data_IF_068357917045
#
_entry.id   IF_068357917045
#
_cell.length_a   1.000
_cell.length_b   1.000
_cell.length_c   1.000
_cell.angle_alpha   90.00
_cell.angle_beta   90.00
_cell.angle_gamma   90.00
#
_symmetry.space_group_name_H-M   'P 1'
#
loop_
_entity.id
_entity.type
_entity.pdbx_description
1 polymer ?
#
# COMPACT_ATOMS: atom_id res chain seq x y z
N UNK A 1 69.10 -10.08 37.05
CA UNK A 1 67.91 -9.68 37.40
C UNK A 1 67.54 -8.13 37.43
N UNK A 2 66.62 -7.83 36.97
CA UNK A 2 65.33 -8.59 36.79
C UNK A 2 64.47 -8.09 35.47
N UNK A 3 63.96 -8.82 35.10
CA UNK A 3 62.96 -8.16 33.55
C UNK A 3 61.82 -7.67 34.51
N UNK A 4 61.34 -6.11 34.05
CA UNK A 4 60.36 -5.63 34.25
C UNK A 4 58.88 -6.18 33.88
N UNK A 5 57.86 -6.85 34.64
CA UNK A 5 56.69 -6.88 34.01
C UNK A 5 56.01 -6.40 33.27
N UNK A 6 55.03 -6.69 31.95
CA UNK A 6 54.29 -5.63 30.86
C UNK A 6 53.76 -5.69 31.45
N UNK A 7 52.83 -4.59 32.00
CA UNK A 7 51.79 -4.09 32.56
C UNK A 7 50.62 -4.56 31.08
N UNK A 8 49.65 -5.26 31.75
CA UNK A 8 48.27 -5.15 30.41
C UNK A 8 47.52 -4.05 31.04
N UNK A 9 47.04 -3.14 29.97
CA UNK A 9 46.02 -2.01 30.67
C UNK A 9 44.83 -3.08 29.64
N UNK A 10 43.50 -2.97 30.46
CA UNK A 10 42.32 -3.31 30.57
C UNK A 10 41.96 -1.63 30.05
N UNK A 11 41.23 -1.69 28.79
CA UNK A 11 40.18 -0.61 28.68
C UNK A 11 38.91 -1.19 28.22
N UNK A 12 38.24 -0.65 29.09
CA UNK A 12 36.80 -0.47 28.77
C UNK A 12 36.17 -0.40 27.65
N UNK A 13 35.36 -1.32 26.70
CA UNK A 13 34.78 -1.01 25.70
C UNK A 13 33.57 -0.91 25.91
N UNK A 14 32.89 -0.15 25.47
CA UNK A 14 31.24 0.31 25.44
C UNK A 14 30.55 -0.56 24.37
N UNK A 15 29.86 -1.91 24.73
CA UNK A 15 29.06 -2.29 23.81
C UNK A 15 27.33 -1.56 23.80
N UNK A 16 27.16 -1.71 22.75
CA UNK A 16 25.69 -0.70 22.81
C UNK A 16 24.72 -2.06 22.01
N UNK A 17 23.57 -2.60 22.31
CA UNK A 17 22.51 -3.10 21.52
C UNK A 17 21.28 -2.47 21.99
N UNK A 18 20.74 -2.31 20.65
CA UNK A 18 19.38 -1.67 20.46
C UNK A 18 18.54 -3.32 19.99
N UNK A 19 17.39 -3.05 20.65
CA UNK A 19 16.31 -3.89 20.61
C UNK A 19 15.32 -3.35 19.77
N UNK A 20 14.92 -3.63 18.49
CA UNK A 20 14.46 -2.78 17.43
C UNK A 20 13.36 -3.75 17.37
N UNK A 21 11.99 -3.21 17.87
CA UNK A 21 10.31 -3.84 17.66
C UNK A 21 10.48 -4.18 16.70
N UNK A 22 9.86 -5.57 16.32
CA UNK A 22 9.45 -6.06 14.84
C UNK A 22 8.31 -4.72 14.72
N UNK A 23 8.44 -3.90 13.50
CA UNK A 23 7.30 -3.12 12.62
C UNK A 23 6.33 -4.39 12.28
N UNK A 24 5.35 -4.42 11.85
CA UNK A 24 4.04 -4.77 11.10
C UNK A 24 3.69 -4.30 10.19
N UNK A 25 3.41 -4.92 9.14
CA UNK A 25 2.63 -4.00 7.99
C UNK A 25 1.28 -5.21 7.92
N UNK A 26 0.06 -4.88 7.93
CA UNK A 26 -0.91 -6.00 7.48
C UNK A 26 -1.86 -4.93 6.83
N UNK A 27 -2.06 -6.20 5.70
CA UNK A 27 -3.22 -5.99 4.85
C UNK A 27 -4.58 -6.28 5.41
N UNK A 28 -5.38 -5.43 5.60
CA UNK A 28 -6.89 -5.56 6.38
C UNK A 28 -7.63 -6.17 4.99
N UNK A 29 -7.63 -5.19 4.18
CA UNK A 29 -8.43 -5.21 3.10
C UNK A 29 -7.62 -5.08 1.54
N UNK A 30 -8.35 -5.81 -0.11
CA UNK A 30 -7.95 -6.08 -1.16
C UNK A 30 -8.50 -4.23 -2.04
N UNK A 31 -8.24 -4.37 -2.74
CA UNK A 31 -8.53 -3.41 -3.64
C UNK A 31 -9.73 -3.84 -4.74
N UNK A 32 -11.16 -3.18 -4.36
CA UNK A 32 -12.19 -3.79 -5.61
C UNK A 32 -12.91 -2.67 -5.97
N UNK A 33 -13.05 -2.77 -7.09
CA UNK A 33 -13.95 -1.66 -8.04
C UNK A 33 -15.66 -2.18 -7.46
N UNK A 34 -16.12 -3.01 -7.25
CA UNK A 34 -17.32 -3.69 -7.06
C UNK A 34 -17.53 -4.83 -8.59
N UNK A 35 -19.41 -5.35 -8.72
CA UNK A 35 -19.52 -5.53 -9.84
C UNK A 35 -19.80 -4.24 -10.62
N UNK A 36 -19.39 -4.27 -12.66
CA UNK A 36 -19.71 -2.99 -13.13
C UNK A 36 -20.53 -4.15 -14.51
N UNK A 37 -20.81 -3.59 -15.05
CA UNK A 37 -21.64 -3.95 -16.41
C UNK A 37 -20.93 -2.70 -17.51
N UNK A 38 -20.60 -3.04 -18.56
CA UNK A 38 -19.70 -2.66 -19.64
C UNK A 38 -20.74 -2.43 -20.51
N UNK A 39 -20.85 -1.36 -21.17
CA UNK A 39 -21.58 -0.86 -22.65
C UNK A 39 -20.88 -1.03 -23.89
N UNK A 40 -21.24 -0.66 -24.73
CA UNK A 40 -20.98 -0.58 -26.11
C UNK A 40 -19.92 0.37 -26.63
N UNK A 41 -19.47 1.59 -25.31
CA UNK A 41 -18.34 1.98 -25.03
C UNK A 41 -17.55 1.90 -23.82
N UNK A 42 -16.25 2.67 -24.26
CA UNK A 42 -15.30 2.09 -22.75
C UNK A 42 -16.28 3.50 -21.61
N UNK A 43 -15.26 2.68 -20.64
CA UNK A 43 -15.65 4.12 -19.69
C UNK A 43 -14.38 3.65 -18.45
N UNK A 44 -14.59 4.32 -17.42
CA UNK A 44 -13.89 4.07 -15.92
C UNK A 44 -14.64 4.17 -14.65
N UNK A 45 -13.86 3.45 -13.86
CA UNK A 45 -14.42 3.28 -12.17
C UNK A 45 -13.35 3.67 -11.59
N UNK A 46 -13.71 4.64 -10.16
CA UNK A 46 -12.43 5.19 -9.39
C UNK A 46 -13.30 4.41 -7.95
N UNK A 47 -12.14 4.39 -7.37
CA UNK A 47 -12.20 3.92 -6.18
C UNK A 47 -11.28 4.71 -5.68
N UNK A 48 -12.08 6.21 -4.44
CA UNK A 48 -11.19 6.92 -3.70
C UNK A 48 -10.41 6.16 -2.62
N UNK A 49 -9.18 6.90 -2.61
CA UNK A 49 -8.47 6.30 -1.25
C UNK A 49 -8.42 6.91 -0.23
N UNK A 50 -9.36 7.94 -0.17
CA UNK A 50 -9.33 9.12 0.56
C UNK A 50 -10.39 8.79 1.52
N UNK A 51 -11.37 9.12 0.53
CA UNK A 51 -13.12 8.70 1.21
C UNK A 51 -13.65 7.39 0.77
N UNK A 52 -13.31 6.14 0.23
CA UNK A 52 -13.61 5.36 0.35
C UNK A 52 -15.07 5.47 -1.35
N UNK A 53 -15.71 6.27 -1.46
CA UNK A 53 -16.34 6.62 -2.60
C UNK A 53 -15.96 6.05 -3.71
N UNK A 54 -17.04 5.52 -4.77
CA UNK A 54 -16.63 4.78 -6.21
C UNK A 54 -17.42 5.47 -6.75
N UNK A 55 -16.89 6.36 -7.94
CA UNK A 55 -17.46 6.77 -9.25
C UNK A 55 -17.60 6.26 -10.30
N UNK A 56 -18.28 6.44 -11.25
CA UNK A 56 -18.63 5.57 -12.67
C UNK A 56 -18.36 6.55 -13.49
N UNK A 57 -17.75 6.64 -14.89
CA UNK A 57 -18.14 7.49 -16.34
C UNK A 57 -17.89 6.64 -17.55
N UNK A 58 -18.03 7.16 -18.49
CA UNK A 58 -18.46 6.69 -19.98
C UNK A 58 -19.66 5.65 -19.69
N UNK A 59 -19.13 4.45 -20.59
CA UNK A 59 -20.05 3.12 -21.20
C UNK A 59 -20.29 2.46 -19.86
N UNK A 60 -19.43 2.67 -18.52
CA UNK A 60 -19.68 1.51 -17.39
C UNK A 60 -20.83 1.88 -16.20
N UNK A 61 -21.30 0.83 -15.91
CA UNK A 61 -22.58 1.44 -15.14
C UNK A 61 -22.32 0.12 -14.42
N UNK A 62 -22.56 0.70 -12.74
CA UNK A 62 -21.86 0.27 -11.60
C UNK A 62 -23.13 -0.52 -11.29
N UNK A 63 -23.35 -1.68 -10.85
CA UNK A 63 -24.29 -2.79 -10.13
C UNK A 63 -24.00 -3.25 -8.64
N UNK A 64 -25.20 -3.20 -7.74
CA UNK A 64 -24.88 -3.12 -5.94
C UNK A 64 -23.57 -2.36 -5.18
N UNK A 65 -23.59 -3.06 -4.39
CA UNK A 65 -22.09 -2.36 -3.93
C UNK A 65 -21.12 -3.13 -4.03
N UNK A 66 -20.37 -3.03 -2.71
CA UNK A 66 -18.73 -3.71 -2.55
C UNK A 66 -17.57 -3.26 -3.32
N UNK A 67 -17.84 -1.99 -3.88
CA UNK A 67 -16.49 -1.20 -3.81
C UNK A 67 -15.83 -0.98 -2.87
N UNK A 68 -14.25 -0.69 -2.28
CA UNK A 68 -13.36 -0.22 -1.44
C UNK A 68 -12.09 -0.67 -1.93
N UNK A 69 -11.77 0.88 -1.43
CA UNK A 69 -9.73 0.79 -1.23
C UNK A 69 -9.42 -0.23 -0.77
N UNK A 70 -8.26 -0.91 -1.08
CA UNK A 70 -7.41 -1.08 -0.16
C UNK A 70 -7.04 -0.64 0.95
N UNK A 71 -6.48 -1.68 2.00
CA UNK A 71 -6.39 -0.85 3.33
C UNK A 71 -5.09 -2.11 3.79
N UNK A 72 -4.13 -1.29 4.46
CA UNK A 72 -2.83 -1.74 4.96
C UNK A 72 -2.95 -0.87 6.32
N UNK A 73 -2.51 -1.52 7.38
CA UNK A 73 -2.49 -1.33 8.91
C UNK A 73 -0.68 -1.23 9.22
N UNK A 74 0.16 -0.17 8.97
CA UNK A 74 1.30 -0.05 9.95
C UNK A 74 1.68 0.30 11.24
N UNK A 75 2.45 -0.62 12.29
CA UNK A 75 2.77 -0.03 13.64
C UNK A 75 4.00 0.08 13.37
N UNK A 76 4.32 1.75 14.02
CA UNK A 76 5.44 2.06 13.95
C UNK A 76 6.25 2.71 15.37
N UNK A 77 6.86 2.69 15.84
CA UNK A 77 7.79 3.74 16.81
C UNK A 77 8.46 4.56 16.06
N UNK A 78 9.16 5.62 16.45
CA UNK A 78 10.16 6.54 15.89
C UNK A 78 10.88 6.46 15.17
N UNK A 79 10.01 6.09 13.79
CA UNK A 79 11.20 5.70 12.13
C UNK A 79 10.48 6.53 11.50
N UNK A 80 11.17 7.32 10.50
CA UNK A 80 10.69 7.14 9.19
C UNK A 80 10.21 5.92 7.93
N UNK A 81 9.20 6.30 7.59
CA UNK A 81 8.31 5.44 6.91
C UNK A 81 8.47 5.61 5.69
N UNK A 82 8.84 5.05 4.47
CA UNK A 82 8.79 5.39 3.12
C UNK A 82 7.57 4.11 2.25
N UNK A 83 6.91 4.59 1.92
CA UNK A 83 5.91 3.66 0.78
C UNK A 83 6.00 3.89 -0.52
N UNK A 84 6.67 3.11 -1.49
CA UNK A 84 6.71 2.34 -2.47
C UNK A 84 5.57 1.31 -3.13
N UNK A 85 5.73 1.24 -4.64
CA UNK A 85 5.29 -0.08 -5.06
C UNK A 85 4.05 0.27 -6.41
N UNK A 86 3.70 -1.04 -7.00
CA UNK A 86 2.81 -0.43 -8.43
C UNK A 86 2.14 0.61 -8.39
N UNK A 87 2.29 1.56 -9.58
CA UNK A 87 1.67 2.34 -10.07
C UNK A 87 0.23 1.85 -10.78
N UNK A 88 -0.04 0.80 -11.18
CA UNK A 88 -0.86 1.07 -12.32
C UNK A 88 -0.58 -1.11 -12.10
N UNK A 89 -1.92 -1.58 -12.20
CA UNK A 89 -2.28 -3.26 -12.30
C UNK A 89 -3.15 -3.53 -13.44
N UNK A 90 -2.98 -4.60 -14.32
CA UNK A 90 -3.47 -4.91 -15.40
C UNK A 90 -4.23 -5.77 -14.41
N UNK A 91 -5.60 -5.62 -14.58
CA UNK A 91 -6.71 -7.41 -14.46
C UNK A 91 -6.97 -7.45 -15.65
N UNK A 92 -6.67 -9.03 -15.54
CA UNK A 92 -7.76 -10.41 -16.52
C UNK A 92 -8.64 -10.88 -16.00
N UNK A 93 -9.18 -11.21 -17.19
CA UNK A 93 -10.56 -12.49 -17.05
C UNK A 93 -10.03 -13.59 -16.26
N UNK A 94 -10.91 -14.35 -15.52
CA UNK A 94 -10.62 -15.56 -15.35
C UNK A 94 -11.21 -16.38 -16.30
N UNK A 95 -10.48 -17.03 -17.13
CA UNK A 95 -10.58 -17.84 -18.40
C UNK A 95 -10.30 -17.60 -19.42
N UNK A 96 -9.97 -16.38 -19.23
CA UNK A 96 -8.97 -15.31 -20.68
C UNK A 96 -10.30 -15.07 -21.50
N UNK A 97 -10.56 -14.51 -23.19
CA UNK A 97 -11.01 -14.58 -24.26
C UNK A 97 -11.46 -12.84 -23.89
N UNK A 98 -10.92 -12.11 -23.02
CA UNK A 98 -11.07 -10.30 -22.58
C UNK A 98 -10.28 -9.68 -23.29
N UNK A 99 -10.13 -8.24 -23.30
CA UNK A 99 -8.71 -6.90 -23.37
C UNK A 99 -8.86 -7.10 -22.14
N UNK A 100 -7.80 -6.63 -21.62
CA UNK A 100 -7.34 -6.64 -19.95
C UNK A 100 -7.89 -4.87 -20.02
N UNK A 101 -8.46 -4.69 -18.54
CA UNK A 101 -8.39 -4.07 -18.16
C UNK A 101 -7.36 -3.32 -17.01
N UNK A 102 -7.17 -1.88 -17.16
CA UNK A 102 -5.83 -1.10 -16.32
C UNK A 102 -6.30 0.05 -15.57
N UNK A 103 -6.26 -0.77 -14.18
CA UNK A 103 -6.28 0.32 -13.27
C UNK A 103 -5.11 0.98 -12.91
N UNK A 104 -5.15 2.17 -13.14
CA UNK A 104 -4.30 3.18 -12.13
C UNK A 104 -4.19 3.59 -10.47
N UNK A 105 -3.09 3.32 -9.99
CA UNK A 105 -3.45 2.94 -8.29
C UNK A 105 -3.04 4.87 -8.18
N UNK A 106 -3.85 4.69 -6.71
CA UNK A 106 -3.80 5.79 -6.02
C UNK A 106 -3.02 5.27 -4.61
N UNK A 107 -2.27 6.39 -3.93
CA UNK A 107 -2.16 5.80 -2.59
C UNK A 107 -2.48 7.04 -1.37
N UNK A 108 -3.45 7.04 -0.30
CA UNK A 108 -3.57 7.98 0.76
C UNK A 108 -3.08 7.30 1.76
N UNK A 109 -3.08 8.13 2.67
CA UNK A 109 -2.28 7.55 3.96
C UNK A 109 -3.02 8.69 5.66
N UNK A 110 -3.38 8.15 6.70
CA UNK A 110 -3.72 8.78 7.56
C UNK A 110 -3.19 8.11 8.91
N UNK A 111 -2.41 9.06 9.34
CA UNK A 111 -1.83 8.91 11.19
C UNK A 111 -2.35 9.27 12.03
N UNK A 112 -2.50 8.01 13.14
CA UNK A 112 -2.81 8.60 14.25
C UNK A 112 -1.88 8.61 15.37
N UNK A 113 -1.95 9.32 16.19
CA UNK A 113 -1.07 9.72 17.41
C UNK A 113 0.28 10.79 17.02
N UNK A 114 -0.50 11.70 16.08
CA UNK A 114 0.42 13.08 16.11
C UNK A 114 1.51 12.63 15.18
N UNK A 115 1.53 11.88 14.38
CA UNK A 115 3.13 11.65 13.09
C UNK A 115 2.85 12.83 11.95
N UNK A 116 3.79 13.43 11.97
CA UNK A 116 4.22 14.37 10.92
C UNK A 116 4.70 14.00 9.43
N UNK A 117 3.98 14.43 8.58
CA UNK A 117 4.47 14.33 7.30
C UNK A 117 5.73 14.60 6.95
N UNK A 118 7.24 14.17 6.53
CA UNK A 118 8.50 15.20 6.64
C UNK A 118 8.82 14.54 5.30
N UNK A 119 9.12 15.48 4.07
CA UNK A 119 9.99 15.01 2.94
C UNK A 119 9.34 13.75 2.49
N UNK A 120 8.52 13.26 2.11
CA UNK A 120 7.76 12.06 1.52
C UNK A 120 7.62 10.79 2.49
N UNK A 121 8.52 10.46 3.71
CA UNK A 121 8.12 10.34 4.85
C UNK A 121 7.11 10.47 5.86
N UNK A 122 6.78 9.34 6.52
CA UNK A 122 5.96 9.81 7.91
C UNK A 122 6.99 9.78 9.06
N UNK A 123 7.00 10.43 10.25
CA UNK A 123 7.86 10.35 10.86
C UNK A 123 6.89 9.68 12.44
N UNK A 124 6.26 8.73 12.87
CA UNK A 124 5.58 8.51 13.86
C UNK A 124 5.88 8.19 15.43
N UNK A 125 5.66 9.28 16.18
CA UNK A 125 6.89 9.66 17.76
C UNK A 125 5.91 8.68 18.52
N UNK A 126 4.14 7.82 17.96
CA UNK A 126 4.14 6.77 18.95
C UNK A 126 2.64 6.46 18.01
N UNK A 127 2.91 5.69 17.15
CA UNK A 127 1.34 5.78 16.14
C UNK A 127 1.08 4.44 15.48
N UNK A 128 -0.21 4.53 15.25
CA UNK A 128 -0.57 3.53 14.19
C UNK A 128 -0.61 4.65 12.51
N UNK A 129 0.01 4.07 11.66
CA UNK A 129 -0.03 4.27 10.17
C UNK A 129 -0.79 3.63 9.61
N UNK A 130 -2.36 4.54 9.04
CA UNK A 130 -3.00 3.17 8.22
C UNK A 130 -2.87 4.26 6.48
N UNK A 131 -2.79 2.89 5.30
CA UNK A 131 -2.38 3.45 4.29
C UNK A 131 -3.68 2.63 3.50
N UNK A 132 -3.84 3.53 2.39
CA UNK A 132 -5.29 3.54 1.82
C UNK A 132 -4.76 3.84 0.10
N UNK A 133 -5.14 2.07 -0.93
CA UNK A 133 -4.73 1.90 -2.26
C UNK A 133 -6.36 2.38 -2.78
N UNK A 134 -6.31 3.02 -3.31
CA UNK A 134 -7.55 3.45 -4.42
C UNK A 134 -6.65 3.39 -6.00
N UNK A 135 -7.91 3.85 -6.74
CA UNK A 135 -7.52 4.20 -8.24
C UNK A 135 -9.05 4.18 -9.31
N UNK A 136 -8.33 4.09 -10.49
CA UNK A 136 -9.40 4.11 -11.63
C UNK A 136 -8.82 3.65 -12.46
N UNK A 137 -9.46 2.61 -12.74
CA UNK A 137 -9.76 1.08 -13.64
C UNK A 137 -10.46 1.96 -15.07
N UNK A 138 -9.60 1.53 -15.68
CA UNK A 138 -9.91 1.71 -17.06
C UNK A 138 -10.84 0.41 -17.90
N UNK A 139 -11.93 0.36 -18.24
CA UNK A 139 -12.81 -0.42 -18.79
C UNK A 139 -13.10 -0.22 -20.08
N UNK A 140 -12.20 -1.55 -21.13
CA UNK A 140 -13.04 -1.06 -22.44
C UNK A 140 -14.51 -1.22 -22.80
N UNK A 141 -14.28 -1.24 -24.05
CA UNK A 141 -15.97 -1.58 -24.87
C UNK A 141 -16.28 -3.29 -24.37
N UNK A 142 -17.91 -3.45 -24.37
CA UNK A 142 -17.99 -4.81 -24.80
C UNK A 142 -17.30 -5.96 -24.01
N UNK A 143 -17.04 -5.47 -22.47
CA UNK A 143 -16.36 -6.61 -21.26
C UNK A 143 -17.15 -7.68 -21.56
N UNK A 144 -17.11 -9.04 -21.66
CA UNK A 144 -17.75 -10.07 -21.63
C UNK A 144 -17.92 -10.23 -20.11
N UNK A 145 -18.84 -10.60 -19.27
CA UNK A 145 -19.20 -11.04 -18.26
C UNK A 145 -18.16 -12.19 -17.17
N UNK A 146 -17.72 -11.79 -16.00
CA UNK A 146 -16.76 -12.76 -15.76
C UNK A 146 -15.79 -12.11 -14.29
N UNK A 147 -15.06 -12.51 -13.84
CA UNK A 147 -14.12 -12.39 -12.95
C UNK A 147 -13.12 -11.56 -13.21
N UNK A 148 -12.58 -10.55 -13.01
CA UNK A 148 -11.36 -9.96 -13.47
C UNK A 148 -10.55 -9.35 -12.14
N UNK A 149 -9.74 -10.01 -12.39
CA UNK A 149 -8.02 -9.83 -10.76
C UNK A 149 -7.47 -9.45 -11.96
N UNK A 150 -6.27 -8.83 -10.46
CA UNK A 150 -4.73 -8.62 -10.81
C UNK A 150 -4.20 -8.37 -9.50
N UNK A 151 -2.67 -8.63 -9.76
CA UNK A 151 -1.77 -8.12 -8.14
C UNK A 151 -1.10 -6.95 -8.53
N UNK A 152 -1.16 -6.50 -7.48
CA UNK A 152 0.04 -5.17 -7.24
C UNK A 152 0.47 -5.34 -6.06
N UNK A 153 1.36 -4.74 -6.04
CA UNK A 153 2.88 -5.12 -4.50
C UNK A 153 2.77 -3.75 -3.94
N UNK A 154 2.76 -3.50 -2.46
CA UNK A 154 3.37 -2.34 -1.93
C UNK A 154 4.32 -2.57 -1.33
N UNK A 155 5.37 -1.88 -0.99
CA UNK A 155 6.67 -1.71 -0.17
C UNK A 155 6.81 -0.57 0.89
N UNK A 156 7.21 -1.45 1.95
CA UNK A 156 7.34 0.02 2.93
C UNK A 156 8.54 -0.44 3.87
N UNK A 157 9.23 0.53 3.89
CA UNK A 157 10.79 1.01 4.24
C UNK A 157 10.88 1.49 5.40
N UNK A 158 11.56 0.97 6.63
CA UNK A 158 11.72 1.34 7.82
C UNK A 158 12.79 1.90 8.39
N UNK A 159 13.09 3.46 8.52
CA UNK A 159 14.61 3.89 8.72
C UNK A 159 14.43 4.53 10.05
#
# INVERSE_FOLDING_TARGET
MLSAPAAAADGNAIANAAVVRPNTLIKTDDLDFGTLVSGPTGGTVTVSPVTNARTTGGGVTPVGGGAHRATFVGTGGRLLIFVSGSTSVTLTRAGGGAAPMIASLVRAATTSGGGVALLGATLLPSGVQTYYIGGTLTVPANQPPGDYSGTFTLTVNYL
#
